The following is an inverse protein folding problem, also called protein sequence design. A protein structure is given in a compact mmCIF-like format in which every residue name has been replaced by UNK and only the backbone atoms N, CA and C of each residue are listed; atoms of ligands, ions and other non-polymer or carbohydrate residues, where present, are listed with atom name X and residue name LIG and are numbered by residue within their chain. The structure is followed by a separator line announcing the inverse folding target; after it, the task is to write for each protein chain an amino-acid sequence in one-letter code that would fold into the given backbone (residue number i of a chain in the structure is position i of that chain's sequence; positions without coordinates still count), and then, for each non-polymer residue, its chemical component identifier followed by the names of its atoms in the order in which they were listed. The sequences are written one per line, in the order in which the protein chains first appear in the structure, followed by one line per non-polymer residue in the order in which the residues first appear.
data_IF_711919959055
#
_entry.id   IF_711919959055
#
_cell.length_a   1.000
_cell.length_b   1.000
_cell.length_c   1.000
_cell.angle_alpha   90.00
_cell.angle_beta   90.00
_cell.angle_gamma   90.00
#
_symmetry.space_group_name_H-M   'P 1'
#
loop_
_entity.id
_entity.type
_entity.pdbx_description
1 polymer ?
#
# COMPACT_ATOMS: atom_id res chain seq x y z
N UNK A 1 14.70 7.66 4.05
CA UNK A 1 14.40 6.98 2.61
C UNK A 1 14.13 5.22 2.69
N UNK A 2 15.59 4.55 3.25
CA UNK A 2 15.77 3.19 3.74
C UNK A 2 14.62 2.47 4.00
N UNK A 3 15.08 3.31 5.06
CA UNK A 3 13.55 2.73 6.04
C UNK A 3 12.11 2.80 5.87
N UNK A 4 11.74 3.44 5.13
CA UNK A 4 10.55 3.52 4.78
C UNK A 4 10.21 2.43 3.85
N UNK A 5 11.08 2.21 2.95
CA UNK A 5 11.63 1.18 1.87
C UNK A 5 11.10 -0.22 2.46
N UNK A 6 12.40 -0.27 3.82
CA UNK A 6 12.47 -1.74 4.25
C UNK A 6 11.34 -2.12 4.81
N UNK A 7 10.66 -0.96 5.74
CA UNK A 7 9.68 -1.65 6.47
C UNK A 7 8.02 -1.74 5.85
N UNK A 8 7.84 -0.82 5.13
CA UNK A 8 6.62 -0.70 4.45
C UNK A 8 6.53 -0.94 2.84
N UNK A 9 7.37 -1.50 2.43
CA UNK A 9 7.99 -2.19 0.98
C UNK A 9 7.03 -3.13 1.10
N UNK A 10 6.22 -3.38 -0.11
CA UNK A 10 5.19 -3.57 -0.25
C UNK A 10 3.62 -4.05 0.48
N UNK A 11 3.44 -3.19 1.48
CA UNK A 11 2.57 -2.48 2.21
C UNK A 11 1.82 -1.06 1.97
N UNK A 12 0.88 -0.82 2.71
CA UNK A 12 -0.13 0.25 2.48
C UNK A 12 -0.02 1.17 4.25
N UNK A 13 0.79 2.68 3.98
CA UNK A 13 1.07 3.53 5.26
C UNK A 13 0.12 4.67 5.08
N UNK A 14 -0.68 5.15 6.05
CA UNK A 14 -1.08 5.96 6.45
C UNK A 14 -0.80 7.60 6.48
N UNK A 15 -1.42 8.69 6.14
CA UNK A 15 -0.56 9.97 6.36
C UNK A 15 -0.26 10.20 8.28
N UNK A 16 -0.80 9.27 8.93
CA UNK A 16 -1.18 9.56 10.45
C UNK A 16 0.83 9.08 10.45
N UNK A 17 1.12 7.84 10.17
CA UNK A 17 1.75 6.69 10.38
C UNK A 17 3.31 7.51 10.18
N UNK A 18 2.81 7.68 8.37
CA UNK A 18 3.98 8.79 7.63
C UNK A 18 4.34 9.78 8.58
N UNK A 19 3.78 10.36 9.14
CA UNK A 19 3.82 11.83 9.86
C UNK A 19 4.64 11.08 11.14
N UNK A 20 4.30 10.08 11.46
CA UNK A 20 4.85 9.65 12.85
C UNK A 20 6.45 9.07 12.71
N UNK A 21 6.58 8.28 11.16
CA UNK A 21 8.03 8.36 10.96
C UNK A 21 8.49 9.73 10.67
N UNK A 22 8.58 10.23 10.16
CA UNK A 22 8.86 11.66 9.71
C UNK A 22 9.21 12.40 11.01
N UNK A 23 8.94 12.61 11.87
CA UNK A 23 8.81 13.11 13.28
C UNK A 23 10.42 13.13 14.04
N UNK A 24 10.11 11.37 13.67
CA UNK A 24 11.35 10.25 14.37
C UNK A 24 12.96 10.78 13.81
N UNK A 25 12.56 10.82 12.40
CA UNK A 25 13.59 11.47 11.32
C UNK A 25 13.88 13.55 11.31
N UNK A 26 13.29 13.95 12.39
CA UNK A 26 13.45 14.93 12.08
C UNK A 26 13.23 15.47 10.52
N UNK A 27 12.08 14.64 9.92
CA UNK A 27 12.18 15.00 8.43
C UNK A 27 10.53 15.97 7.93
N UNK A 28 10.76 16.76 7.14
CA UNK A 28 9.29 16.95 6.53
C UNK A 28 7.97 16.34 5.89
N UNK A 29 6.94 16.22 6.60
CA UNK A 29 5.89 15.38 6.06
C UNK A 29 5.62 15.35 4.77
N UNK A 30 5.24 16.64 4.54
CA UNK A 30 4.69 16.81 3.62
C UNK A 30 5.60 16.60 2.14
N UNK A 31 6.86 16.78 2.22
CA UNK A 31 8.27 16.74 1.33
C UNK A 31 8.19 15.47 1.14
N UNK A 32 8.60 15.01 2.48
CA UNK A 32 8.61 13.05 2.16
C UNK A 32 7.72 12.39 1.06
N UNK A 33 5.99 12.72 1.66
CA UNK A 33 5.07 12.63 0.54
C UNK A 33 5.27 12.97 -0.98
N UNK A 34 5.54 14.13 -1.04
CA UNK A 34 5.42 14.82 -2.05
C UNK A 34 6.92 13.92 -3.07
N UNK A 35 8.12 13.78 -2.74
CA UNK A 35 9.19 12.82 -2.91
C UNK A 35 8.77 11.24 -2.89
N UNK A 36 8.35 10.63 -2.56
CA UNK A 36 7.42 9.26 -2.43
C UNK A 36 6.67 8.88 -4.11
N UNK A 37 5.96 9.88 -3.94
CA UNK A 37 5.30 9.89 -5.01
C UNK A 37 5.83 10.36 -6.21
N UNK A 38 6.53 11.91 -6.27
CA UNK A 38 7.26 11.77 -7.88
C UNK A 38 7.94 11.07 -8.45
N UNK A 39 8.63 10.68 -6.83
CA UNK A 39 9.77 9.50 -7.67
C UNK A 39 9.57 8.18 -7.81
N UNK A 40 8.27 8.14 -7.47
CA UNK A 40 7.28 6.57 -7.97
C UNK A 40 7.87 5.51 -6.98
N UNK A 41 8.24 5.95 -5.90
CA UNK A 41 8.56 5.03 -4.54
C UNK A 41 6.83 4.70 -3.83
N UNK A 42 6.58 5.51 -4.68
CA UNK A 42 5.00 5.01 -3.26
C UNK A 42 3.45 5.45 -4.84
N UNK A 43 2.60 4.74 -4.58
CA UNK A 43 1.46 5.27 -5.00
C UNK A 43 0.11 5.59 -4.34
N UNK A 44 -0.63 6.92 -4.67
CA UNK A 44 -2.04 6.97 -3.56
C UNK A 44 -2.73 6.42 -3.94
N UNK A 45 -3.60 5.40 -2.90
CA UNK A 45 -4.48 4.71 -3.16
C UNK A 45 -5.57 5.63 -3.04
N UNK A 46 -5.88 6.27 -2.18
CA UNK A 46 -6.70 7.49 -1.45
C UNK A 46 -5.92 8.63 -0.45
N UNK A 47 -6.80 9.44 -0.49
CA UNK A 47 -6.24 10.90 -0.15
C UNK A 47 -5.68 10.05 1.69
N UNK A 48 -4.51 10.58 2.00
CA UNK A 48 -3.99 10.20 3.38
C UNK A 48 -3.65 8.49 3.16
N UNK A 49 -3.42 7.74 2.21
CA UNK A 49 -3.46 6.58 1.95
C UNK A 49 -2.38 6.08 1.08
N UNK A 50 -0.99 5.66 1.62
CA UNK A 50 -0.51 5.43 0.00
C UNK A 50 0.29 3.80 0.23
N UNK A 51 0.44 3.63 -0.90
CA UNK A 51 1.04 1.95 -1.05
C UNK A 51 2.69 1.92 -1.69
N UNK A 52 3.29 1.72 -0.42
CA UNK A 52 4.93 1.86 -0.93
C UNK A 52 5.14 0.45 -1.89
N UNK A 53 6.10 0.60 -2.91
CA UNK A 53 6.74 -0.57 -3.74
C UNK A 53 7.64 -0.96 -3.04
N UNK A 54 8.03 -2.41 -3.35
CA UNK A 54 8.97 -2.65 -2.62
C UNK A 54 10.16 -2.12 -3.81
N UNK A 55 11.46 -2.85 -3.46
CA UNK A 55 12.72 -2.34 -4.00
C UNK A 55 12.34 -3.05 -5.49
N UNK A 56 11.96 -4.22 -5.79
CA UNK A 56 11.96 -5.02 -7.01
C UNK A 56 10.32 -4.51 -7.68
N UNK A 57 9.52 -4.17 -7.12
CA UNK A 57 8.69 -3.39 -8.23
C UNK A 57 9.02 -2.08 -8.62
N UNK A 58 9.72 -1.26 -7.65
CA UNK A 58 10.26 0.11 -7.81
C UNK A 58 11.45 -0.40 -9.40
N UNK A 59 12.25 -1.47 -9.24
CA UNK A 59 13.88 -1.77 -9.86
C UNK A 59 12.76 -2.39 -11.51
N UNK A 60 12.16 -2.86 -11.44
CA UNK A 60 11.78 -3.67 -12.48
C UNK A 60 10.74 -3.37 -12.85
N UNK A 61 10.19 -1.97 -12.87
CA UNK A 61 9.39 -1.44 -13.35
C UNK A 61 7.97 -2.03 -13.28
N UNK A 62 7.68 -3.68 -12.65
CA UNK A 62 6.63 -4.59 -12.76
C UNK A 62 5.29 -3.87 -12.57
N UNK A 63 4.34 -4.16 -13.38
CA UNK A 63 3.10 -3.93 -13.32
C UNK A 63 2.26 -4.16 -12.08
N UNK A 64 1.81 -2.88 -11.50
CA UNK A 64 1.46 -3.16 -9.83
C UNK A 64 -0.25 -3.23 -10.12
N UNK A 65 -0.59 -4.39 -9.33
CA UNK A 65 -2.02 -5.23 -9.28
C UNK A 65 -2.79 -4.38 -8.49
N UNK A 66 -3.58 -3.57 -9.38
CA UNK A 66 -4.31 -2.07 -8.59
C UNK A 66 -5.45 -2.54 -7.50
N UNK A 67 -6.01 -4.16 -8.15
CA UNK A 67 -6.75 -4.29 -6.98
C UNK A 67 -6.61 -4.83 -5.98
N UNK A 68 -5.24 -5.82 -5.94
CA UNK A 68 -5.04 -6.25 -4.34
C UNK A 68 -4.06 -4.78 -3.74
N UNK A 69 -3.80 -3.87 -4.10
CA UNK A 69 -3.39 -2.38 -3.62
C UNK A 69 -4.48 -1.85 -2.75
N UNK A 70 -5.31 -1.74 -3.91
CA UNK A 70 -7.07 -1.40 -2.92
C UNK A 70 -7.22 -2.35 -1.97
N UNK A 71 -7.04 -3.61 -2.15
CA UNK A 71 -7.66 -4.67 -1.12
C UNK A 71 -6.40 -4.04 0.17
N UNK A 72 -5.59 -4.05 0.06
CA UNK A 72 -4.40 -3.62 1.56
C UNK A 72 -4.95 -2.51 2.09
N UNK A 73 -5.28 -1.54 0.96
CA UNK A 73 -5.67 -0.37 1.85
C UNK A 73 -6.90 -0.59 2.74
N UNK A 74 -8.23 -0.69 1.82
CA UNK A 74 -8.92 -1.27 2.67
C UNK A 74 -8.71 -1.94 3.81
N UNK A 75 -8.29 -2.99 3.72
CA UNK A 75 -7.99 -4.04 5.31
C UNK A 75 -6.85 -2.90 6.11
N UNK A 76 -6.11 -2.12 5.91
CA UNK A 76 -5.37 -1.10 6.72
C UNK A 76 -6.22 -0.11 7.16
N UNK A 77 -7.23 0.35 6.41
CA UNK A 77 -8.60 1.13 7.34
C UNK A 77 -9.44 0.62 8.19
N UNK A 78 -9.30 -0.80 8.25
CA UNK A 78 -9.90 -2.34 9.14
C UNK A 78 -11.51 -1.94 8.76
N UNK A 79 -11.88 -1.48 7.16
CA UNK A 79 -12.85 -1.52 6.88
C UNK A 79 -13.59 -3.04 6.76
N UNK A 80 -15.30 -3.20 6.55
CA UNK A 80 -15.33 -4.40 6.15
C UNK A 80 -15.94 -4.49 4.56
N UNK A 81 -14.47 -5.48 3.87
CA UNK A 81 -14.76 -5.41 2.10
C UNK A 81 -14.76 -6.81 1.70
N UNK A 82 -15.22 -6.71 0.88
CA UNK A 82 -15.03 -8.14 -0.09
C UNK A 82 -14.74 -7.59 -1.29
N UNK A 83 -13.82 -8.79 -2.05
CA UNK A 83 -13.85 -8.26 -3.45
C UNK A 83 -15.16 -9.19 -4.23
N UNK A 84 -16.47 -8.67 -5.30
CA UNK A 84 -17.25 -8.96 -5.90
C UNK A 84 -16.64 -10.53 -6.55
N UNK A 85 -17.86 -11.54 -6.41
CA UNK A 85 -17.51 -12.58 -6.96
C UNK A 85 -16.76 -13.25 -7.98
N UNK A 86 -16.26 -12.54 -9.02
CA UNK A 86 -15.94 -12.73 -10.05
C UNK A 86 -14.14 -12.17 -9.90
N UNK A 87 -14.35 -11.16 -9.82
CA UNK A 87 -13.32 -10.01 -8.94
C UNK A 87 -12.17 -11.22 -8.21
N UNK A 88 -12.76 -12.17 -6.93
CA UNK A 88 -12.22 -13.12 -5.67
C UNK A 88 -12.29 -14.06 -6.51
N UNK A 89 -12.91 -14.52 -7.81
CA UNK A 89 -11.92 -15.42 -8.50
C UNK A 89 -11.48 -15.67 -9.27
N UNK A 90 -11.02 -14.72 -9.90
CA UNK A 90 -9.55 -14.00 -10.89
C UNK A 90 -8.61 -13.90 -9.70
N UNK A 91 -8.68 -12.98 -8.79
CA UNK A 91 -7.67 -12.66 -7.80
C UNK A 91 -6.83 -13.81 -7.27
N UNK A 92 -7.84 -15.05 -7.08
CA UNK A 92 -7.58 -16.07 -5.86
C UNK A 92 -8.15 -17.45 -6.65
N UNK A 93 -8.06 -18.12 -7.78
CA UNK A 93 -9.01 -19.26 -8.03
C UNK A 93 -8.62 -20.31 -7.05
N UNK A 94 -8.11 -20.37 -5.79
CA UNK A 94 -7.33 -21.46 -4.97
C UNK A 94 -8.22 -21.51 -3.28
N UNK A 95 -8.40 -19.80 -3.25
CA UNK A 95 -8.61 -19.41 -1.85
C UNK A 95 -10.12 -19.04 -1.43
N UNK A 96 -11.01 -19.12 -1.55
CA UNK A 96 -12.19 -19.08 -1.55
C UNK A 96 -12.81 -19.77 -0.04
N UNK A 97 -12.26 -20.85 0.28
CA UNK A 97 -12.65 -20.57 1.78
C UNK A 97 -12.12 -19.92 3.14
N UNK A 98 -11.25 -19.36 2.90
CA UNK A 98 -10.37 -18.68 4.09
C UNK A 98 -10.55 -17.20 4.44
N UNK A 99 -11.56 -16.94 3.81
CA UNK A 99 -12.01 -15.11 3.62
C UNK A 99 -13.46 -15.17 3.73
N UNK A 100 -13.97 -15.46 3.92
CA UNK A 100 -15.48 -15.89 3.96
C UNK A 100 -16.26 -16.10 5.36
N UNK A 101 -15.40 -16.38 6.47
CA UNK A 101 -15.77 -16.37 7.06
C UNK A 101 -14.93 -15.86 8.91
N UNK A 102 -14.05 -15.04 8.00
CA UNK A 102 -13.78 -13.89 9.67
C UNK A 102 -13.91 -12.76 9.55
#
# INVERSE_FOLDING_TARGET
MRFILSRYGGNVITKEELVKVCTKFNADPEYVVHYLLSYGYAVRILRGLYYVKTVEEFKLKRALKPLKIIGLGLDRLGLKWYYGLFTAFRLNPLTLLTKIFR
#
